data_IF_892875648602
#
_entry.id   IF_892875648602
#
_cell.length_a   1.000
_cell.length_b   1.000
_cell.length_c   1.000
_cell.angle_alpha   90.00
_cell.angle_beta   90.00
_cell.angle_gamma   90.00
#
_symmetry.space_group_name_H-M   'P 1'
#
loop_
_entity.id
_entity.type
_entity.pdbx_description
1 polymer ?
#
# COMPACT_ATOMS: atom_id res chain seq x y z
N UNK A 1 4.33 -23.29 -6.33
CA UNK A 1 4.99 -21.71 -6.63
C UNK A 1 4.14 -21.29 -5.10
N UNK A 2 2.88 -20.66 -5.29
CA UNK A 2 1.81 -20.42 -4.21
C UNK A 2 1.53 -20.85 -3.13
N UNK A 3 2.14 -22.07 -2.75
CA UNK A 3 2.09 -23.35 -1.87
C UNK A 3 3.52 -22.84 -0.81
N UNK A 4 4.69 -22.11 -1.52
CA UNK A 4 5.78 -22.01 -1.23
C UNK A 4 6.00 -20.50 -0.34
N UNK A 5 4.99 -19.43 -1.55
CA UNK A 5 4.69 -18.27 -0.66
C UNK A 5 4.02 -18.39 1.07
N UNK A 6 3.44 -19.24 1.11
CA UNK A 6 2.25 -19.57 2.31
C UNK A 6 2.73 -20.26 3.07
N UNK A 7 3.67 -21.09 2.87
CA UNK A 7 4.94 -21.91 3.86
C UNK A 7 6.15 -20.91 4.55
N UNK A 8 6.39 -20.06 3.82
CA UNK A 8 7.70 -19.21 3.98
C UNK A 8 7.26 -17.64 4.23
N UNK A 9 6.26 -17.02 4.15
CA UNK A 9 5.14 -15.95 4.97
C UNK A 9 3.74 -16.31 5.71
N UNK A 10 4.08 -17.02 6.91
CA UNK A 10 3.06 -16.85 7.25
C UNK A 10 1.81 -15.86 7.26
N UNK A 11 0.55 -15.83 7.39
CA UNK A 11 -0.41 -14.91 6.99
C UNK A 11 -0.50 -13.80 8.22
N UNK A 12 0.12 -14.65 9.14
CA UNK A 12 -0.51 -13.52 10.48
C UNK A 12 1.00 -12.95 10.31
N UNK A 13 2.01 -13.31 10.12
CA UNK A 13 3.39 -12.29 10.36
C UNK A 13 3.05 -11.25 9.67
N UNK A 14 2.70 -10.72 8.38
CA UNK A 14 2.17 -10.23 7.22
C UNK A 14 1.15 -9.14 7.32
N UNK A 15 0.21 -9.66 8.12
CA UNK A 15 -1.50 -9.19 8.31
C UNK A 15 -1.10 -7.50 8.60
N UNK A 16 0.02 -7.38 10.19
CA UNK A 16 0.02 -6.36 10.50
C UNK A 16 0.67 -4.80 9.00
N UNK A 17 1.39 -5.69 8.70
CA UNK A 17 2.07 -5.12 7.57
C UNK A 17 1.26 -4.63 6.39
N UNK A 18 0.97 -5.31 5.60
CA UNK A 18 -0.38 -5.17 4.58
C UNK A 18 -1.51 -4.51 5.31
N UNK A 19 -1.67 -4.11 6.36
CA UNK A 19 -2.70 -3.26 7.09
C UNK A 19 -2.38 -1.99 7.28
N UNK A 20 -1.34 -2.03 7.57
CA UNK A 20 -0.66 -0.68 7.56
C UNK A 20 -0.50 0.19 6.11
N UNK A 21 -0.27 -0.61 5.34
CA UNK A 21 -0.13 -0.44 3.83
C UNK A 21 -1.33 0.15 3.32
N UNK A 22 -1.87 0.15 4.06
CA UNK A 22 -3.86 0.54 3.46
C UNK A 22 -4.15 1.40 4.46
N UNK A 23 -3.95 1.18 5.67
CA UNK A 23 -4.57 2.09 6.65
C UNK A 23 -3.95 3.56 6.80
N UNK A 24 -2.08 3.12 6.88
CA UNK A 24 -1.78 4.44 7.32
C UNK A 24 -1.84 5.53 6.29
N UNK A 25 -2.06 5.62 5.03
CA UNK A 25 -1.95 6.69 4.15
C UNK A 25 -3.35 6.98 4.06
N UNK A 26 -4.58 6.40 4.38
CA UNK A 26 -6.11 6.71 4.77
C UNK A 26 -5.86 7.45 6.01
N UNK A 27 -5.33 7.39 6.75
CA UNK A 27 -5.40 7.99 8.53
C UNK A 27 -4.46 9.06 8.14
N UNK A 28 -3.85 9.53 7.22
CA UNK A 28 -3.01 11.13 7.42
C UNK A 28 -4.14 11.74 6.20
N UNK A 29 -5.21 10.93 5.56
CA UNK A 29 -5.76 11.94 5.02
C UNK A 29 -7.64 12.24 5.62
N UNK A 30 -7.34 10.93 6.44
CA UNK A 30 -8.85 11.45 7.56
C UNK A 30 -8.39 12.35 8.45
N UNK A 31 -6.85 12.77 9.13
CA UNK A 31 -6.80 13.54 9.45
C UNK A 31 -6.98 15.16 9.15
N UNK A 32 -7.46 15.45 7.78
CA UNK A 32 -7.54 16.11 6.73
C UNK A 32 -9.31 16.52 6.83
N UNK A 33 -10.00 15.54 7.42
CA UNK A 33 -11.35 15.82 7.27
C UNK A 33 -11.75 14.89 6.42
N UNK A 34 -11.26 13.70 5.36
CA UNK A 34 -11.47 13.59 3.90
C UNK A 34 -12.32 11.99 4.25
N UNK A 35 -13.43 11.44 3.70
CA UNK A 35 -13.81 10.69 3.91
C UNK A 35 -13.37 9.32 3.74
N UNK A 36 -12.77 8.85 4.02
CA UNK A 36 -11.70 7.88 2.99
C UNK A 36 -12.32 6.52 4.34
N UNK A 37 -13.45 6.55 5.31
CA UNK A 37 -13.71 5.43 6.11
C UNK A 37 -14.81 5.55 6.03
N UNK A 38 -15.68 4.13 5.91
CA UNK A 38 -17.40 4.17 6.26
C UNK A 38 -17.18 4.15 7.95
N UNK A 39 -18.59 4.19 8.21
CA UNK A 39 -18.94 3.89 9.67
C UNK A 39 -18.58 2.90 10.01
N UNK A 40 -17.88 2.26 11.36
CA UNK A 40 -18.04 1.24 12.10
C UNK A 40 -18.53 0.66 13.34
N UNK A 41 -18.82 -0.05 13.54
CA UNK A 41 -19.77 -0.65 14.88
C UNK A 41 -19.28 -0.36 15.94
N UNK A 42 -19.29 0.33 17.04
CA UNK A 42 -18.96 0.39 18.30
C UNK A 42 -17.67 -0.66 18.95
N UNK A 43 -16.41 -0.56 19.05
CA UNK A 43 -15.30 -1.08 19.13
C UNK A 43 -14.95 -2.15 17.75
N UNK A 44 -15.22 -1.76 16.26
CA UNK A 44 -14.80 -2.40 15.66
C UNK A 44 -13.61 -1.33 14.42
N UNK A 45 -12.75 -2.02 13.76
CA UNK A 45 -12.27 -1.23 12.83
C UNK A 45 -13.49 -0.82 11.70
N UNK A 46 -13.09 0.31 11.23
CA UNK A 46 -13.50 1.24 10.12
C UNK A 46 -13.09 0.56 8.65
N UNK A 47 -14.10 0.32 7.78
CA UNK A 47 -13.50 -0.20 6.84
C UNK A 47 -12.98 0.66 5.50
N UNK A 48 -11.85 0.74 5.06
CA UNK A 48 -12.05 1.86 3.96
C UNK A 48 -13.37 1.88 2.74
N UNK A 49 -13.86 3.55 3.08
CA UNK A 49 -15.08 3.65 1.80
C UNK A 49 -14.26 3.52 0.52
N UNK A 50 -15.15 3.33 -0.53
CA UNK A 50 -15.25 3.19 -1.97
C UNK A 50 -14.03 4.43 -2.22
N UNK A 51 -13.86 5.18 -1.84
CA UNK A 51 -13.16 6.74 -2.34
C UNK A 51 -11.50 6.24 -1.35
N UNK A 52 -12.03 5.48 -0.31
CA UNK A 52 -10.49 5.29 0.28
C UNK A 52 -9.98 4.34 -0.44
N UNK A 53 -10.76 3.24 -1.25
CA UNK A 53 -10.13 2.49 -1.69
C UNK A 53 -9.23 2.79 -2.91
N UNK A 54 -9.96 3.90 -3.66
CA UNK A 54 -9.69 4.72 -4.70
C UNK A 54 -8.13 5.23 -4.45
N UNK A 55 -8.14 6.18 -3.64
CA UNK A 55 -6.69 6.78 -2.87
C UNK A 55 -5.87 5.17 -2.72
N UNK A 56 -5.89 4.64 -1.98
CA UNK A 56 -5.04 2.92 -2.03
C UNK A 56 -4.50 3.12 -3.49
N UNK A 57 -5.30 2.67 -3.96
CA UNK A 57 -4.99 2.31 -5.33
C UNK A 57 -3.95 3.20 -6.32
N UNK A 58 -4.11 4.66 -6.04
CA UNK A 58 -3.24 5.62 -6.64
C UNK A 58 -2.17 5.73 -5.90
N UNK A 59 -2.43 5.41 -4.59
CA UNK A 59 -0.86 5.29 -3.75
C UNK A 59 0.20 4.09 -4.38
N UNK A 60 -0.57 3.17 -4.24
CA UNK A 60 0.16 2.13 -4.67
C UNK A 60 0.62 2.41 -6.13
N UNK A 61 -0.39 2.59 -7.08
CA UNK A 61 0.39 3.03 -8.17
C UNK A 61 1.44 4.26 -8.41
N UNK A 62 1.73 5.40 -7.73
CA UNK A 62 2.34 6.17 -7.72
C UNK A 62 3.85 5.76 -7.04
N UNK A 63 3.64 4.54 -5.73
CA UNK A 63 4.64 4.21 -5.08
C UNK A 63 5.21 3.11 -6.09
N UNK A 64 5.01 2.30 -6.42
CA UNK A 64 5.17 1.74 -7.75
C UNK A 64 5.87 2.05 -8.80
N UNK A 65 4.93 3.23 -9.70
CA UNK A 65 5.25 3.94 -10.70
C UNK A 65 7.21 4.70 -10.16
N UNK A 66 6.99 4.91 -9.38
CA UNK A 66 8.67 6.04 -8.36
C UNK A 66 9.40 4.82 -8.25
N UNK A 67 9.14 3.82 -7.83
CA UNK A 67 10.28 2.88 -7.77
C UNK A 67 10.76 1.57 -9.14
N UNK A 68 9.59 1.86 -9.91
CA UNK A 68 10.20 1.53 -11.65
C UNK A 68 10.99 2.83 -12.05
N UNK A 69 10.45 3.43 -12.29
CA UNK A 69 11.38 4.94 -12.35
C UNK A 69 12.38 5.22 -12.27
N UNK A 70 12.57 5.15 -10.90
CA UNK A 70 14.16 5.13 -9.77
C UNK A 70 14.94 3.49 -10.24
N UNK A 71 14.20 2.97 -10.49
CA UNK A 71 15.46 1.61 -10.85
C UNK A 71 15.67 2.19 -12.56
N UNK A 72 14.80 2.31 -13.15
CA UNK A 72 15.01 2.24 -14.55
C UNK A 72 16.57 3.70 -14.97
N UNK A 73 16.06 4.80 -13.83
CA UNK A 73 16.97 5.55 -14.02
C UNK A 73 18.62 5.00 -13.94
N UNK A 74 18.92 4.04 -12.66
CA UNK A 74 19.88 3.86 -12.24
C UNK A 74 20.88 2.65 -12.91
N UNK A 75 19.80 1.40 -13.77
CA UNK A 75 20.11 0.76 -14.68
C UNK A 75 20.45 1.48 -15.90
N UNK A 76 19.96 2.63 -16.53
CA UNK A 76 20.21 3.42 -17.72
C UNK A 76 21.73 4.18 -17.43
N UNK A 77 21.58 4.46 -16.31
CA UNK A 77 22.89 5.66 -15.66
C UNK A 77 24.24 4.34 -16.10
N UNK A 78 24.23 3.12 -15.36
CA UNK A 78 25.13 1.93 -15.60
C UNK A 78 25.57 1.59 -17.05
N UNK A 79 24.62 1.83 -17.68
CA UNK A 79 24.91 1.46 -19.44
C UNK A 79 25.89 2.33 -20.06
N UNK A 80 25.29 3.89 -19.72
CA UNK A 80 26.12 5.05 -20.10
C UNK A 80 27.13 5.30 -19.83
N UNK A 81 27.87 4.35 -18.68
CA UNK A 81 29.43 4.69 -18.43
C UNK A 81 30.30 3.09 -18.43
N UNK A 82 29.43 2.44 -19.39
CA UNK A 82 30.39 0.93 -20.07
C UNK A 82 30.85 1.40 -21.08
#
# INVERSE_FOLDING_TARGET
MLQFLAVAFPLEAIAPAVAMSIYVPLTLLRGLGLPVFTAAESGGWAAPSLFGWAIVAIFWTILWWSVASFVGYFVGRRIDHA
#
